data_IF_756678610263
#
_entry.id   IF_756678610263
#
_cell.length_a   1.000
_cell.length_b   1.000
_cell.length_c   1.000
_cell.angle_alpha   90.00
_cell.angle_beta   90.00
_cell.angle_gamma   90.00
#
_symmetry.space_group_name_H-M   'P 1'
#
loop_
_entity.id
_entity.type
_entity.pdbx_description
1 polymer ?
#
# COMPACT_ATOMS: atom_id res chain seq x y z
N UNK A 1 -37.87 14.63 15.57
CA UNK A 1 -36.78 13.71 16.50
C UNK A 1 -36.16 14.73 17.41
N UNK A 2 -35.33 16.01 17.19
CA UNK A 2 -34.51 16.50 17.65
C UNK A 2 -35.06 17.05 19.36
N UNK A 3 -36.27 17.35 19.72
CA UNK A 3 -37.29 18.11 20.48
C UNK A 3 -37.49 16.44 21.51
N UNK A 4 -37.88 15.33 20.92
CA UNK A 4 -38.10 13.69 21.49
C UNK A 4 -36.84 13.41 22.74
N UNK A 5 -35.58 13.33 21.79
CA UNK A 5 -34.24 12.61 22.37
C UNK A 5 -33.95 13.28 23.55
N UNK A 6 -34.30 14.88 23.97
CA UNK A 6 -33.89 15.01 25.34
C UNK A 6 -34.70 15.15 26.37
N UNK A 7 -36.37 14.43 25.74
CA UNK A 7 -37.52 14.50 27.25
C UNK A 7 -37.29 12.56 26.95
N UNK A 8 -36.66 11.75 26.10
CA UNK A 8 -36.17 10.13 26.16
C UNK A 8 -34.67 10.16 27.30
N UNK A 9 -34.03 11.14 27.12
CA UNK A 9 -33.23 11.37 27.92
C UNK A 9 -33.51 11.49 29.27
N UNK A 10 -34.14 11.82 29.72
CA UNK A 10 -34.96 12.42 31.07
C UNK A 10 -35.69 11.44 31.43
N UNK A 11 -36.16 10.28 30.80
CA UNK A 11 -37.13 9.40 31.02
C UNK A 11 -36.31 8.08 31.36
N UNK A 12 -35.18 8.04 30.66
CA UNK A 12 -34.32 6.70 30.37
C UNK A 12 -32.79 7.13 30.91
N UNK A 13 -32.90 7.14 32.31
CA UNK A 13 -31.10 7.94 32.50
C UNK A 13 -29.86 7.00 32.42
N UNK A 14 -30.58 5.55 32.23
CA UNK A 14 -29.38 4.58 32.46
C UNK A 14 -28.87 4.26 30.79
N UNK A 15 -28.00 3.03 30.50
CA UNK A 15 -27.29 3.11 29.12
C UNK A 15 -28.26 2.26 28.44
N UNK A 16 -29.62 2.05 28.74
CA UNK A 16 -30.65 1.75 27.77
C UNK A 16 -30.72 2.70 26.92
N UNK A 17 -30.61 3.81 26.94
CA UNK A 17 -31.32 4.79 26.34
C UNK A 17 -31.02 4.79 24.73
N UNK A 18 -29.19 4.64 25.29
CA UNK A 18 -28.90 4.45 23.41
C UNK A 18 -29.28 3.43 22.56
N UNK A 19 -29.37 2.41 22.60
CA UNK A 19 -29.99 0.85 21.65
C UNK A 19 -31.65 1.78 21.41
N UNK A 20 -32.33 2.02 22.16
CA UNK A 20 -33.58 2.21 22.34
C UNK A 20 -33.95 3.20 21.35
N UNK A 21 -32.78 4.34 21.45
CA UNK A 21 -33.02 5.56 20.90
C UNK A 21 -31.65 5.80 19.59
N UNK A 22 -30.93 4.74 19.26
CA UNK A 22 -30.15 4.78 17.86
C UNK A 22 -30.79 4.50 16.50
N UNK A 23 -32.19 4.33 16.38
CA UNK A 23 -32.43 4.35 15.08
C UNK A 23 -32.76 6.07 15.08
N UNK A 24 -33.17 6.66 15.93
CA UNK A 24 -34.06 8.39 15.60
C UNK A 24 -32.55 8.83 15.69
N UNK A 25 -31.61 8.70 16.01
CA UNK A 25 -29.83 9.25 16.18
C UNK A 25 -30.01 9.15 14.29
N UNK A 26 -29.72 7.89 13.92
CA UNK A 26 -29.99 7.63 12.73
C UNK A 26 -30.37 8.85 11.62
N UNK A 27 -31.93 9.10 12.15
CA UNK A 27 -32.45 9.82 11.37
C UNK A 27 -31.94 11.28 11.08
N UNK A 28 -31.80 11.71 12.99
CA UNK A 28 -31.26 12.79 12.67
C UNK A 28 -29.69 13.21 12.02
N UNK A 29 -29.08 11.97 12.40
CA UNK A 29 -27.58 12.09 11.64
C UNK A 29 -27.99 12.27 10.14
N UNK A 30 -29.12 11.95 9.28
CA UNK A 30 -28.87 11.87 8.00
C UNK A 30 -29.79 13.10 7.35
N UNK A 31 -31.00 13.89 8.65
CA UNK A 31 -32.26 14.78 7.98
C UNK A 31 -31.41 16.04 8.58
N UNK A 32 -30.95 16.20 9.60
CA UNK A 32 -30.49 17.60 10.48
C UNK A 32 -29.17 18.11 10.12
N UNK A 33 -28.59 19.09 10.52
CA UNK A 33 -27.33 19.56 10.14
C UNK A 33 -26.57 19.00 11.52
N UNK A 34 -25.04 19.08 11.40
CA UNK A 34 -23.98 18.02 12.23
C UNK A 34 -23.86 18.56 13.94
N UNK A 35 -24.44 20.11 13.36
CA UNK A 35 -24.28 20.98 14.94
C UNK A 35 -25.44 20.47 15.89
N UNK A 36 -26.65 20.63 15.09
CA UNK A 36 -27.71 20.16 15.77
C UNK A 36 -27.72 19.17 16.44
N UNK A 37 -27.31 17.56 15.59
CA UNK A 37 -26.84 16.77 16.54
C UNK A 37 -26.13 16.69 17.54
N UNK A 38 -24.92 17.23 17.44
CA UNK A 38 -23.77 17.26 18.50
C UNK A 38 -24.02 17.72 19.40
N UNK A 39 -24.24 18.87 19.34
CA UNK A 39 -25.25 19.60 20.63
C UNK A 39 -26.35 18.91 20.87
N UNK A 40 -27.26 18.20 20.60
CA UNK A 40 -28.43 17.38 20.84
C UNK A 40 -27.74 15.91 21.88
N UNK A 41 -27.15 15.75 21.19
CA UNK A 41 -26.15 14.36 21.96
C UNK A 41 -25.59 14.96 23.55
N UNK A 42 -24.90 15.93 23.53
CA UNK A 42 -24.57 16.53 24.74
C UNK A 42 -25.42 16.57 25.75
N UNK A 43 -26.41 17.71 25.01
CA UNK A 43 -27.56 17.84 26.62
C UNK A 43 -28.03 16.10 26.27
N UNK A 44 -28.55 15.37 25.67
CA UNK A 44 -29.07 14.01 26.38
C UNK A 44 -27.66 13.56 27.01
N UNK A 45 -26.43 13.55 26.86
CA UNK A 45 -25.44 12.87 27.59
C UNK A 45 -25.69 13.07 28.69
N UNK A 46 -25.96 14.67 29.10
CA UNK A 46 -25.95 15.69 30.15
C UNK A 46 -27.01 15.50 31.22
N UNK A 47 -28.30 14.41 31.02
CA UNK A 47 -29.33 13.81 31.95
C UNK A 47 -28.71 12.56 31.99
N UNK A 48 -27.83 11.71 31.59
CA UNK A 48 -27.58 10.07 32.16
C UNK A 48 -26.97 9.80 33.23
N UNK A 49 -27.29 9.36 34.04
CA UNK A 49 -26.58 9.56 35.68
C UNK A 49 -25.60 8.22 35.61
N UNK A 50 -26.35 6.98 35.04
CA UNK A 50 -25.70 5.70 35.28
C UNK A 50 -25.64 5.32 33.71
N UNK A 51 -24.50 5.58 33.00
CA UNK A 51 -24.28 5.25 31.50
C UNK A 51 -23.43 4.20 31.64
N UNK A 52 -23.52 3.35 31.42
CA UNK A 52 -22.48 1.56 31.45
C UNK A 52 -21.29 2.13 30.00
N UNK A 53 -20.44 1.96 30.27
CA UNK A 53 -19.45 1.80 28.87
C UNK A 53 -20.02 1.12 27.71
N UNK A 54 -20.56 0.44 27.95
CA UNK A 54 -20.43 -0.64 27.05
C UNK A 54 -21.53 -0.09 25.99
N UNK A 55 -22.92 0.12 26.27
CA UNK A 55 -24.19 0.39 25.36
C UNK A 55 -23.46 1.90 24.50
N UNK A 56 -23.15 2.94 25.34
CA UNK A 56 -22.14 4.17 25.00
C UNK A 56 -21.59 4.03 24.13
N UNK A 57 -20.51 2.75 24.10
CA UNK A 57 -19.27 2.56 23.48
C UNK A 57 -20.43 1.78 21.65
N UNK A 58 -20.98 0.78 21.80
CA UNK A 58 -21.64 0.53 21.19
C UNK A 58 -22.29 1.41 20.07
N UNK A 59 -23.27 2.50 20.42
CA UNK A 59 -23.72 3.57 19.82
C UNK A 59 -22.79 4.52 19.32
N UNK A 60 -21.48 4.72 19.82
CA UNK A 60 -20.47 5.64 19.40
C UNK A 60 -19.79 5.35 18.12
N UNK A 61 -19.33 3.94 18.14
CA UNK A 61 -19.08 3.09 17.29
C UNK A 61 -19.65 3.51 15.92
N UNK A 62 -20.98 3.14 16.63
CA UNK A 62 -22.13 3.19 15.34
C UNK A 62 -22.35 4.70 13.86
N UNK A 63 -22.56 5.31 15.29
CA UNK A 63 -22.89 6.94 14.80
C UNK A 63 -20.88 7.57 14.13
N UNK A 64 -20.42 7.21 14.71
CA UNK A 64 -18.69 7.68 14.50
C UNK A 64 -18.90 7.31 12.86
N UNK A 65 -19.53 6.28 12.23
CA UNK A 65 -19.15 5.55 10.53
C UNK A 65 -19.66 7.11 10.07
N UNK A 66 -20.31 7.51 10.21
CA UNK A 66 -21.15 8.55 9.96
C UNK A 66 -20.94 9.86 9.93
N UNK A 67 -20.74 9.97 11.35
CA UNK A 67 -20.43 11.52 11.61
C UNK A 67 -18.99 12.02 11.08
N UNK A 68 -17.83 11.29 11.14
CA UNK A 68 -16.69 11.20 10.78
C UNK A 68 -16.83 12.19 9.38
N UNK A 69 -17.99 11.96 8.76
CA UNK A 69 -17.80 12.36 7.21
C UNK A 69 -18.49 13.54 7.32
N UNK A 70 -19.04 13.91 8.08
CA UNK A 70 -19.74 15.23 8.38
C UNK A 70 -19.43 16.80 9.43
N UNK A 71 -19.01 16.21 9.99
CA UNK A 71 -17.57 16.79 11.05
C UNK A 71 -16.74 17.53 9.98
N UNK A 72 -16.73 18.89 10.02
CA UNK A 72 -15.75 19.71 9.65
C UNK A 72 -14.75 20.14 10.39
N UNK A 73 -15.12 19.71 11.72
CA UNK A 73 -13.81 20.22 12.72
C UNK A 73 -12.77 19.36 12.56
N UNK A 74 -11.47 19.94 12.78
CA UNK A 74 -10.01 18.92 12.96
C UNK A 74 -10.41 18.12 14.67
N UNK A 75 -10.76 18.87 15.72
CA UNK A 75 -10.79 18.97 17.20
C UNK A 75 -12.34 18.83 17.17
N UNK A 76 -13.03 18.36 16.10
CA UNK A 76 -14.36 17.98 16.57
C UNK A 76 -15.50 17.20 17.57
N UNK A 77 -16.51 16.89 17.41
CA UNK A 77 -17.00 15.98 17.92
C UNK A 77 -16.82 14.57 17.80
N UNK A 78 -16.40 14.04 16.33
CA UNK A 78 -15.75 12.79 16.12
C UNK A 78 -14.36 12.64 16.80
N UNK A 79 -13.48 13.73 16.21
CA UNK A 79 -12.76 13.22 17.36
C UNK A 79 -12.25 13.25 18.46
N UNK A 80 -13.16 14.03 19.37
CA UNK A 80 -13.45 13.43 20.97
C UNK A 80 -14.32 12.45 21.15
N UNK A 81 -15.30 11.80 20.30
CA UNK A 81 -15.79 10.67 20.82
C UNK A 81 -14.91 9.29 20.49
N UNK A 82 -14.30 9.61 19.21
CA UNK A 82 -12.89 8.47 18.52
C UNK A 82 -12.40 8.76 20.34
N UNK A 83 -11.60 9.32 20.44
CA UNK A 83 -10.48 9.70 21.67
C UNK A 83 -11.20 8.66 22.71
N UNK A 84 -12.63 8.93 23.14
CA UNK A 84 -13.10 7.76 24.00
C UNK A 84 -13.04 6.49 23.90
N UNK A 85 -13.23 6.12 22.81
CA UNK A 85 -13.48 4.97 22.30
C UNK A 85 -12.47 4.52 22.55
N UNK A 86 -11.43 4.78 22.12
CA UNK A 86 -9.77 4.21 21.91
C UNK A 86 -9.18 4.11 23.78
N UNK A 87 -9.67 5.47 24.43
CA UNK A 87 -9.18 5.31 25.92
C UNK A 87 -10.23 4.16 26.24
N UNK A 88 -11.42 3.48 26.11
CA UNK A 88 -11.93 2.76 26.26
C UNK A 88 -11.85 1.05 26.02
N UNK A 89 -11.05 0.87 24.61
CA UNK A 89 -10.22 0.08 23.94
C UNK A 89 -10.76 -1.71 24.97
N UNK A 90 -10.05 -1.72 25.96
CA UNK A 90 -10.25 -2.99 26.14
C UNK A 90 -12.03 -3.02 26.90
N UNK A 91 -12.65 -2.13 26.30
CA UNK A 91 -13.96 -2.55 27.17
C UNK A 91 -14.94 -2.86 25.75
N UNK A 92 -14.28 -3.13 24.26
CA UNK A 92 -15.14 -2.44 23.46
C UNK A 92 -15.31 -4.44 23.30
N UNK A 93 -16.96 -4.57 23.46
CA UNK A 93 -17.24 -5.87 22.67
C UNK A 93 -16.69 -6.56 21.39
N UNK A 94 -16.44 -7.71 21.12
CA UNK A 94 -15.24 -8.68 20.40
C UNK A 94 -16.03 -8.25 19.25
N UNK A 95 -17.47 -8.34 19.38
CA UNK A 95 -18.63 -7.92 17.86
C UNK A 95 -18.19 -6.67 17.32
N UNK A 96 -17.50 -5.57 17.75
CA UNK A 96 -16.93 -4.48 17.53
C UNK A 96 -15.90 -4.17 16.92
N UNK A 97 -15.00 -4.72 17.22
CA UNK A 97 -13.53 -4.88 16.89
C UNK A 97 -13.52 -4.61 15.41
N UNK A 98 -13.72 -5.16 14.48
CA UNK A 98 -13.84 -4.99 13.02
C UNK A 98 -14.51 -3.41 13.30
N UNK A 99 -14.92 -2.77 13.35
CA UNK A 99 -15.79 -1.47 13.15
C UNK A 99 -15.12 -0.62 13.86
N UNK A 100 -14.46 -0.94 14.98
CA UNK A 100 -13.22 0.27 15.38
C UNK A 100 -12.02 0.16 14.56
N UNK A 101 -11.69 -0.97 13.97
CA UNK A 101 -10.35 -1.20 13.01
C UNK A 101 -11.13 -0.14 11.48
N UNK A 102 -12.40 -0.34 10.86
CA UNK A 102 -13.02 0.34 9.99
C UNK A 102 -12.91 1.83 10.35
N UNK A 103 -13.01 2.37 11.70
CA UNK A 103 -12.95 4.13 12.00
C UNK A 103 -11.60 4.49 11.67
N UNK A 104 -10.85 3.72 12.30
CA UNK A 104 -9.36 3.48 12.25
C UNK A 104 -8.81 3.72 10.82
N UNK A 105 -9.43 3.55 9.56
CA UNK A 105 -8.88 3.34 8.74
C UNK A 105 -9.86 4.26 7.77
N UNK A 106 -10.94 4.77 8.38
CA UNK A 106 -11.49 6.00 7.64
C UNK A 106 -11.01 7.29 8.26
N UNK A 107 -10.48 7.51 9.60
CA UNK A 107 -9.52 8.38 10.19
C UNK A 107 -8.38 8.54 9.47
N UNK A 108 -7.88 7.60 8.81
CA UNK A 108 -6.47 7.89 8.17
C UNK A 108 -7.04 8.11 6.35
N UNK A 109 -7.81 7.82 6.27
CA UNK A 109 -8.38 8.62 4.71
C UNK A 109 -8.87 9.62 4.94
N UNK A 110 -9.45 10.38 6.09
CA UNK A 110 -10.01 11.51 5.69
C UNK A 110 -9.07 12.27 5.96
N UNK A 111 -7.90 12.26 6.95
CA UNK A 111 -6.66 12.76 6.74
C UNK A 111 -6.15 13.61 5.73
N UNK A 112 -6.36 12.54 4.62
CA UNK A 112 -5.77 12.87 3.32
C UNK A 112 -6.40 13.09 2.06
N UNK A 113 -7.54 13.20 1.87
CA UNK A 113 -9.28 13.09 1.55
C UNK A 113 -9.23 14.03 0.57
N UNK A 114 -8.82 14.62 1.09
CA UNK A 114 -8.84 16.69 -0.23
C UNK A 114 -7.73 16.54 -1.21
N UNK A 115 -6.83 15.61 -0.50
CA UNK A 115 -5.74 15.53 -1.80
C UNK A 115 -6.31 14.55 -3.17
N UNK A 116 -6.85 13.24 -2.31
CA UNK A 116 -7.22 12.28 -3.25
C UNK A 116 -8.40 12.77 -4.04
N UNK A 117 -9.31 13.44 -3.85
CA UNK A 117 -10.72 13.67 -3.92
C UNK A 117 -9.66 14.93 -5.52
N UNK A 118 -9.12 15.75 -5.14
CA UNK A 118 -8.21 16.95 -6.39
C UNK A 118 -7.61 16.06 -7.25
N UNK A 119 -7.69 14.87 -6.87
CA UNK A 119 -6.30 14.09 -7.76
C UNK A 119 -7.10 13.91 -9.72
N UNK A 120 -8.48 13.75 -9.71
CA UNK A 120 -9.12 12.90 -11.04
C UNK A 120 -10.76 13.05 -10.09
N UNK A 121 -11.14 13.42 -11.69
CA UNK A 121 -13.11 12.77 -11.66
C UNK A 121 -13.32 11.75 -11.02
N UNK A 122 -12.43 10.56 -11.32
CA UNK A 122 -12.58 9.15 -10.74
C UNK A 122 -12.43 9.13 -9.25
N UNK A 123 -11.76 9.88 -8.57
CA UNK A 123 -11.26 9.85 -7.57
C UNK A 123 -12.32 10.41 -6.53
N UNK A 124 -12.51 11.83 -7.21
CA UNK A 124 -13.52 12.61 -6.59
C UNK A 124 -14.95 11.89 -6.61
N UNK A 125 -15.77 10.92 -7.76
CA UNK A 125 -16.53 10.06 -7.60
C UNK A 125 -16.12 8.77 -6.54
N UNK A 126 -14.84 8.16 -6.33
CA UNK A 126 -14.98 7.38 -5.21
C UNK A 126 -15.04 7.73 -4.12
N UNK A 127 -14.91 8.95 -3.40
CA UNK A 127 -14.47 10.10 -2.46
C UNK A 127 -16.38 9.90 -2.06
N UNK A 128 -16.99 11.00 -3.34
CA UNK A 128 -18.25 10.63 -3.15
C UNK A 128 -19.33 9.54 -2.81
N UNK A 129 -18.53 8.32 -3.79
CA UNK A 129 -19.86 7.07 -2.94
C UNK A 129 -18.96 6.38 -1.82
N UNK A 130 -17.74 6.45 -1.11
CA UNK A 130 -17.67 6.65 0.23
C UNK A 130 -18.27 7.25 1.37
N UNK A 131 -18.33 8.93 0.37
CA UNK A 131 -19.39 9.80 1.63
C UNK A 131 -20.78 8.99 1.81
N UNK A 132 -21.21 8.74 0.28
CA UNK A 132 -23.15 8.32 0.42
C UNK A 132 -22.76 7.00 1.23
N UNK A 133 -22.04 5.90 1.13
CA UNK A 133 -21.81 4.65 1.66
C UNK A 133 -22.06 4.68 3.43
N UNK A 134 -21.26 5.73 3.70
CA UNK A 134 -21.13 5.87 5.30
C UNK A 134 -22.40 6.85 5.79
N UNK A 135 -22.82 7.54 4.72
CA UNK A 135 -23.49 8.80 5.58
C UNK A 135 -24.97 8.55 5.39
N UNK A 136 -25.29 7.91 4.08
CA UNK A 136 -26.80 8.20 3.32
C UNK A 136 -27.30 6.59 3.66
N UNK A 137 -28.45 6.40 3.10
CA UNK A 137 -29.42 5.03 3.01
C UNK A 137 -28.10 3.82 2.99
N UNK A 138 -28.42 2.56 3.24
CA UNK A 138 -27.57 1.23 2.29
C UNK A 138 -28.07 1.49 0.95
N UNK A 139 -28.94 1.56 0.52
CA UNK A 139 -29.44 1.21 -1.51
C UNK A 139 -28.70 2.58 -1.79
N UNK A 140 -28.87 3.51 -1.31
CA UNK A 140 -27.99 4.60 -1.81
C UNK A 140 -26.58 4.69 -1.76
N UNK A 141 -26.19 4.43 -0.65
CA UNK A 141 -24.69 3.74 -0.63
C UNK A 141 -24.22 2.59 -1.56
N UNK A 142 -24.66 1.53 -1.83
CA UNK A 142 -24.44 0.58 -2.45
C UNK A 142 -24.83 0.91 -4.20
N UNK A 143 -25.47 1.71 -4.34
CA UNK A 143 -25.65 1.78 -6.04
C UNK A 143 -24.56 2.98 -6.05
N UNK A 144 -23.98 3.96 -4.98
CA UNK A 144 -22.87 4.96 -5.44
C UNK A 144 -21.73 4.05 -5.38
N UNK A 145 -21.27 3.21 -4.90
CA UNK A 145 -20.21 2.30 -5.07
C UNK A 145 -20.25 1.32 -6.30
N UNK A 146 -21.22 0.64 -6.83
CA UNK A 146 -21.25 -0.03 -7.87
C UNK A 146 -21.49 0.50 -9.34
N UNK A 147 -21.82 1.95 -9.27
CA UNK A 147 -21.39 2.97 -10.23
C UNK A 147 -20.48 2.96 -10.34
N UNK A 148 -19.35 3.46 -9.30
CA UNK A 148 -18.07 3.47 -9.41
C UNK A 148 -17.49 2.96 -9.99
N UNK A 149 -17.98 1.57 -9.54
CA UNK A 149 -17.17 0.31 -9.86
C UNK A 149 -17.45 0.01 -11.61
N UNK A 150 -18.37 0.44 -11.94
CA UNK A 150 -18.56 0.14 -13.38
C UNK A 150 -18.10 1.07 -14.04
N UNK A 151 -17.47 1.91 -13.80
CA UNK A 151 -16.94 3.01 -14.39
C UNK A 151 -15.17 2.66 -14.50
N UNK A 152 -14.71 1.89 -13.67
CA UNK A 152 -13.60 1.34 -12.90
C UNK A 152 -13.62 0.03 -14.49
N UNK A 153 -14.51 -0.14 -14.68
CA UNK A 153 -14.18 -1.33 -15.98
C UNK A 153 -14.39 -0.56 -17.16
N UNK A 154 -15.06 0.42 -17.57
CA UNK A 154 -15.70 0.98 -18.75
C UNK A 154 -13.86 1.80 -18.73
N UNK A 155 -13.33 2.58 -17.57
CA UNK A 155 -12.17 3.21 -17.62
C UNK A 155 -11.00 2.55 -17.98
N UNK A 156 -10.57 1.53 -18.10
CA UNK A 156 -9.61 0.23 -17.47
C UNK A 156 -7.84 1.04 -18.09
N UNK A 157 -7.56 1.48 -19.45
CA UNK A 157 -6.54 2.39 -19.94
C UNK A 157 -6.51 3.37 -18.85
N UNK A 158 -7.05 4.61 -18.54
CA UNK A 158 -7.39 5.62 -17.58
C UNK A 158 -7.15 5.43 -16.56
N UNK A 159 -7.00 4.25 -15.99
CA UNK A 159 -7.10 3.83 -14.63
C UNK A 159 -5.91 4.14 -13.84
N UNK A 160 -4.84 3.78 -15.53
CA UNK A 160 -3.46 3.71 -14.83
C UNK A 160 -3.08 5.07 -14.72
N UNK A 161 -3.16 5.91 -15.21
CA UNK A 161 -3.04 7.72 -15.27
C UNK A 161 -3.37 8.19 -13.78
N UNK A 162 -5.40 7.23 -13.53
CA UNK A 162 -5.59 8.28 -12.34
C UNK A 162 -5.11 7.71 -11.00
N UNK A 163 -4.29 6.52 -11.63
CA UNK A 163 -3.75 5.98 -10.05
C UNK A 163 -1.91 5.83 -9.96
N UNK A 164 -1.06 7.14 -10.20
CA UNK A 164 0.21 6.77 -10.73
C UNK A 164 1.07 6.14 -9.21
N UNK A 165 1.82 5.40 -9.38
CA UNK A 165 2.86 4.95 -8.48
C UNK A 165 3.52 5.60 -7.54
N UNK A 166 3.75 7.02 -7.92
CA UNK A 166 4.26 7.97 -7.41
C UNK A 166 3.47 8.55 -5.84
N UNK A 167 2.53 7.87 -5.68
CA UNK A 167 1.01 8.73 -4.78
C UNK A 167 0.81 7.45 -3.72
N UNK A 168 1.98 6.68 -3.57
CA UNK A 168 2.08 5.47 -2.76
C UNK A 168 1.09 5.72 -1.51
N UNK A 169 1.37 6.88 -0.67
CA UNK A 169 0.90 7.12 0.43
C UNK A 169 -0.45 7.14 0.68
N UNK A 170 -0.88 8.13 -0.19
CA UNK A 170 -2.18 8.49 -0.40
C UNK A 170 -3.57 7.54 -1.09
N UNK A 171 -2.61 6.51 -1.47
CA UNK A 171 -3.30 4.91 -1.89
C UNK A 171 -3.53 3.92 -0.60
N UNK A 172 -2.23 4.09 -0.13
CA UNK A 172 -2.15 3.48 0.95
C UNK A 172 -3.37 3.71 2.14
N UNK A 173 -3.71 4.69 2.60
CA UNK A 173 -4.50 5.13 3.27
C UNK A 173 -6.34 5.11 2.82
N UNK A 174 -5.69 5.54 1.61
CA UNK A 174 -7.73 5.04 0.79
C UNK A 174 -7.61 3.78 0.45
N UNK A 175 -7.24 2.80 -0.34
CA UNK A 175 -7.66 1.48 -0.58
C UNK A 175 -8.06 0.84 0.15
N UNK A 176 -7.77 0.75 1.69
CA UNK A 176 -7.98 -0.09 2.12
C UNK A 176 -9.77 0.00 2.87
N UNK A 177 -10.01 1.30 2.89
CA UNK A 177 -11.08 1.38 3.20
C UNK A 177 -12.15 1.35 2.11
N UNK A 178 -11.82 1.92 0.70
CA UNK A 178 -12.08 1.05 -0.30
C UNK A 178 -13.01 -0.16 -0.58
N UNK A 179 -11.52 -1.08 -0.44
CA UNK A 179 -11.66 -2.55 -0.87
C UNK A 179 -12.38 -3.25 0.50
N UNK A 180 -12.85 -2.78 1.62
CA UNK A 180 -13.81 -3.23 2.34
C UNK A 180 -15.32 -2.65 2.02
N UNK A 181 -15.20 -1.43 1.73
CA UNK A 181 -16.94 -1.02 1.32
C UNK A 181 -17.09 -1.86 -0.28
N UNK A 182 -16.47 -2.12 -0.95
CA UNK A 182 -16.35 -2.88 -2.46
C UNK A 182 -17.06 -3.77 -2.00
N UNK A 183 -16.36 -4.74 -0.87
CA UNK A 183 -16.40 -6.08 -0.92
C UNK A 183 -18.26 -6.11 0.29
N UNK A 184 -18.25 -5.65 1.12
CA UNK A 184 -19.31 -5.49 1.48
C UNK A 184 -20.45 -5.40 0.95
N UNK A 185 -20.46 -4.39 -0.62
CA UNK A 185 -21.66 -3.90 -1.45
C UNK A 185 -21.83 -5.04 -2.11
N UNK A 186 -20.30 -6.10 -2.39
CA UNK A 186 -20.79 -7.54 -3.19
C UNK A 186 -20.98 -8.29 -2.69
N UNK A 187 -21.05 -8.49 -0.83
CA UNK A 187 -21.66 -9.60 -0.55
C UNK A 187 -23.47 -9.65 -0.50
N UNK A 188 -23.54 -8.23 -0.16
CA UNK A 188 -25.01 -8.34 -0.55
C UNK A 188 -25.71 -8.34 -1.93
N UNK A 189 -24.83 -7.47 -2.81
CA UNK A 189 -25.20 -8.18 -4.33
C UNK A 189 -25.37 -9.45 -4.61
N UNK A 190 -24.90 -10.80 -3.58
CA UNK A 190 -24.77 -11.86 -3.88
C UNK A 190 -23.83 -12.13 -5.26
N UNK A 191 -22.85 -11.34 -5.25
CA UNK A 191 -21.78 -11.47 -5.92
C UNK A 191 -21.07 -12.65 -5.40
N UNK A 192 -21.25 -13.84 -6.50
CA UNK A 192 -20.65 -15.07 -5.78
C UNK A 192 -19.18 -15.22 -6.30
N UNK A 193 -18.10 -15.38 -5.18
CA UNK A 193 -16.58 -14.63 -6.09
C UNK A 193 -15.76 -16.43 -5.98
N UNK A 194 -16.59 -17.49 -6.22
CA UNK A 194 -16.08 -18.97 -5.59
C UNK A 194 -15.50 -19.39 -7.20
N UNK A 195 -14.49 -18.74 -8.08
CA UNK A 195 -14.25 -19.64 -9.39
C UNK A 195 -13.26 -20.42 -8.55
N UNK A 196 -13.46 -22.13 -9.19
CA UNK A 196 -11.96 -22.39 -9.01
C UNK A 196 -10.62 -21.87 -9.49
N UNK A 197 -9.24 -21.45 -8.87
CA UNK A 197 -8.25 -21.21 -9.61
C UNK A 197 -7.33 -22.23 -9.96
N UNK A 198 -6.80 -22.86 -10.72
CA UNK A 198 -6.37 -23.02 -11.12
C UNK A 198 -5.08 -22.82 -11.21
N UNK A 199 -4.09 -23.22 -10.14
CA UNK A 199 -2.26 -22.17 -9.58
C UNK A 199 -1.85 -22.31 -10.70
N UNK A 200 -1.76 -23.79 -10.85
CA UNK A 200 -0.54 -23.81 -12.36
C UNK A 200 -0.73 -23.16 -13.56
N UNK A 201 -1.93 -23.06 -13.98
CA UNK A 201 -2.15 -22.92 -15.43
C UNK A 201 -1.54 -21.26 -15.13
N UNK A 202 -2.18 -19.98 -14.49
CA UNK A 202 -1.80 -18.67 -14.09
C UNK A 202 -0.34 -18.68 -13.92
N UNK A 203 0.47 -19.72 -13.01
CA UNK A 203 1.69 -19.27 -12.79
C UNK A 203 2.37 -19.69 -13.81
N UNK A 204 1.75 -20.48 -14.86
CA UNK A 204 2.53 -21.12 -16.53
C UNK A 204 2.64 -19.62 -17.24
N UNK A 205 1.17 -18.85 -17.33
CA UNK A 205 0.59 -18.01 -18.09
C UNK A 205 1.69 -16.43 -17.23
N UNK A 206 1.72 -15.94 -16.00
CA UNK A 206 2.32 -15.40 -15.02
C UNK A 206 4.00 -15.59 -15.92
N UNK A 207 5.09 -16.47 -15.55
CA UNK A 207 6.04 -16.87 -16.24
C UNK A 207 5.92 -16.72 -17.57
N UNK A 208 5.35 -16.60 -18.27
CA UNK A 208 5.20 -16.51 -19.85
C UNK A 208 5.22 -14.71 -19.78
N UNK A 209 4.11 -14.41 -19.50
CA UNK A 209 4.46 -12.65 -19.43
C UNK A 209 5.94 -12.47 -19.23
N UNK A 210 6.46 -12.28 -17.84
CA UNK A 210 7.49 -11.88 -17.18
C UNK A 210 8.22 -12.28 -17.94
N UNK A 211 8.59 -13.18 -18.96
CA UNK A 211 9.84 -13.37 -19.89
C UNK A 211 9.43 -12.39 -21.15
N UNK A 212 7.98 -12.56 -21.87
CA UNK A 212 8.11 -11.28 -22.96
C UNK A 212 8.20 -10.27 -22.29
N UNK A 213 7.76 -9.46 -21.01
CA UNK A 213 8.40 -8.28 -20.35
C UNK A 213 9.97 -7.98 -20.53
N UNK A 214 10.69 -9.29 -20.14
CA UNK A 214 11.82 -9.37 -19.96
C UNK A 214 12.53 -9.30 -21.47
N UNK A 215 12.01 -9.53 -22.37
CA UNK A 215 12.63 -10.12 -23.72
C UNK A 215 12.08 -8.25 -24.15
N UNK A 216 10.99 -8.00 -24.41
CA UNK A 216 10.65 -6.58 -24.55
C UNK A 216 11.44 -5.22 -24.16
N UNK A 217 11.71 -5.62 -22.70
CA UNK A 217 12.75 -4.45 -22.07
C UNK A 217 14.22 -5.16 -23.11
N UNK A 218 14.94 -5.95 -22.71
CA UNK A 218 16.00 -6.42 -23.57
C UNK A 218 16.72 -5.82 -24.82
N UNK A 219 14.84 -5.58 -25.07
CA UNK A 219 14.93 -5.18 -26.57
C UNK A 219 15.00 -3.52 -27.38
N UNK A 220 14.17 -2.81 -26.16
CA UNK A 220 14.15 -1.55 -25.81
C UNK A 220 15.30 -0.70 -25.81
N UNK A 221 15.41 0.41 -26.44
CA UNK A 221 16.24 1.72 -25.66
C UNK A 221 16.64 1.77 -24.66
N UNK A 222 15.28 1.46 -23.25
CA UNK A 222 15.92 1.99 -22.40
C UNK A 222 16.33 0.63 -21.62
N UNK A 223 15.80 -0.69 -21.97
CA UNK A 223 16.53 -2.08 -21.74
C UNK A 223 18.07 -2.10 -22.07
N UNK A 224 18.30 -1.42 -22.93
CA UNK A 224 19.90 -1.35 -23.92
C UNK A 224 20.64 -0.37 -22.89
N UNK A 225 20.15 0.75 -22.33
CA UNK A 225 20.96 1.35 -21.86
C UNK A 225 21.28 0.83 -20.31
N UNK A 226 20.18 0.40 -20.13
CA UNK A 226 20.26 -0.55 -18.80
C UNK A 226 21.40 -1.71 -18.50
N UNK A 227 20.77 -2.74 -19.82
CA UNK A 227 22.17 -3.30 -19.56
C UNK A 227 23.42 -2.71 -19.84
N UNK A 228 23.87 -1.82 -20.67
CA UNK A 228 25.21 -1.58 -20.96
C UNK A 228 25.63 -0.73 -19.46
N UNK A 229 24.62 -0.27 -18.72
CA UNK A 229 24.79 0.44 -17.16
C UNK A 229 25.71 -0.64 -16.25
N UNK A 230 24.82 -1.84 -16.39
CA UNK A 230 25.48 -3.41 -15.63
C UNK A 230 26.57 -3.80 -16.41
N UNK A 231 26.51 -3.98 -17.42
CA UNK A 231 28.14 -4.45 -18.04
C UNK A 231 29.29 -3.68 -17.87
N UNK A 232 28.42 -2.03 -18.01
CA UNK A 232 29.65 -1.08 -17.14
C UNK A 232 29.89 -1.09 -15.70
N UNK A 233 28.94 -1.50 -14.85
CA UNK A 233 29.54 -1.50 -13.10
C UNK A 233 30.32 -3.01 -13.25
N UNK A 234 30.24 -4.03 -13.85
CA UNK A 234 31.12 -5.00 -13.98
C UNK A 234 32.17 -5.10 -14.37
N UNK A 235 32.59 -3.66 -15.50
CA UNK A 235 33.71 -3.31 -16.24
C UNK A 235 34.94 -2.65 -14.79
N UNK A 236 33.75 -1.44 -14.41
CA UNK A 236 34.46 -0.35 -13.50
C UNK A 236 35.02 -1.50 -12.04
N UNK A 237 34.26 -2.41 -12.09
CA UNK A 237 34.31 -3.20 -10.56
C UNK A 237 36.12 -4.01 -11.08
N UNK A 238 35.87 -4.35 -12.25
CA UNK A 238 36.78 -4.96 -12.65
C UNK A 238 38.41 -4.61 -12.64
N UNK A 239 38.18 -2.98 -13.14
CA UNK A 239 39.31 -1.93 -13.12
C UNK A 239 39.77 -2.20 -11.86
N UNK A 240 38.39 -1.78 -10.88
CA UNK A 240 38.95 -1.01 -10.23
C UNK A 240 40.32 -2.40 -8.88
N UNK A 241 39.60 -3.94 -9.46
CA UNK A 241 39.97 -4.90 -8.62
C UNK A 241 41.77 -5.41 -9.03
N UNK A 242 41.76 -4.96 -10.66
CA UNK A 242 43.03 -5.27 -11.32
C UNK A 242 43.82 -3.87 -10.50
N UNK A 243 43.52 -2.68 -10.35
CA UNK A 243 44.36 -1.60 -10.22
C UNK A 243 44.57 -2.07 -8.57
N UNK A 244 43.65 -2.43 -7.63
CA UNK A 244 44.26 -2.20 -5.92
C UNK A 244 44.85 -4.00 -6.20
N UNK A 245 44.39 -4.87 -7.24
CA UNK A 245 45.93 -5.75 -6.91
C UNK A 245 46.88 -5.45 -7.63
N UNK A 246 47.53 -4.51 -8.33
CA UNK A 246 48.68 -4.05 -8.87
C UNK A 246 49.09 -3.17 -7.43
N UNK A 247 48.61 -2.34 -6.79
CA UNK A 247 48.38 -1.63 -6.20
C UNK A 247 49.05 -2.18 -4.51
N UNK A 248 47.87 -3.05 -4.06
CA UNK A 248 48.85 -4.42 -2.92
C UNK A 248 49.96 -5.16 -3.65
N UNK A 249 50.48 -5.59 -5.07
CA UNK A 249 51.73 -6.09 -4.95
C UNK A 249 52.66 -5.40 -4.99
N UNK A 250 52.54 -3.97 -5.59
CA UNK A 250 53.40 -2.77 -4.82
C UNK A 250 53.84 -2.89 -3.68
N UNK A 251 52.81 -2.69 -2.63
CA UNK A 251 53.24 -2.66 -1.46
C UNK A 251 53.80 -3.79 -0.64
N UNK A 252 53.59 -5.09 -1.43
CA UNK A 252 53.89 -6.44 -0.61
C UNK A 252 55.53 -6.81 -1.23
N UNK A 253 55.43 -5.63 -2.47
CA UNK A 253 57.17 -6.28 -3.26
C UNK A 253 58.23 -5.64 -2.00
N UNK A 254 57.90 -3.63 -1.93
CA UNK A 254 58.58 -3.08 -0.85
C UNK A 254 58.53 -3.76 0.45
N UNK A 255 57.59 -4.42 1.20
CA UNK A 255 58.09 -5.17 2.20
C UNK A 255 58.76 -6.46 1.75
N UNK A 256 58.69 -7.35 0.81
CA UNK A 256 59.11 -7.97 0.77
C UNK A 256 60.96 -7.48 0.66
N UNK A 257 61.62 -6.33 0.05
CA UNK A 257 62.28 -6.03 -0.41
C UNK A 257 63.46 -5.48 1.34
N UNK A 258 62.48 -4.65 2.14
CA UNK A 258 62.87 -4.61 3.53
C UNK A 258 62.73 -5.83 4.10
N UNK A 259 62.29 -7.19 4.10
CA UNK A 259 62.39 -8.30 4.42
C UNK A 259 63.50 -9.09 3.94
N UNK A 260 63.63 -9.27 3.20
CA UNK A 260 65.21 -9.61 2.42
C UNK A 260 66.81 -8.62 3.10
N UNK A 261 66.26 -7.53 3.11
CA UNK A 261 67.58 -6.67 4.29
C UNK A 261 67.69 -7.52 5.26
N UNK A 262 67.04 -7.61 5.95
CA UNK A 262 66.87 -7.94 7.09
C UNK A 262 67.31 -9.17 7.71
N UNK A 263 66.67 -10.18 6.81
CA UNK A 263 67.04 -11.72 6.92
C UNK A 263 67.45 -12.63 5.58
N UNK A 264 67.69 -11.78 5.13
CA UNK A 264 68.53 -12.45 3.81
C UNK A 264 67.58 -13.22 2.95
N UNK A 265 67.98 -14.04 1.93
CA UNK A 265 67.30 -14.75 1.32
C UNK A 265 66.37 -15.49 1.75
N UNK A 266 65.64 -16.09 2.75
CA UNK A 266 64.71 -16.52 3.18
C UNK A 266 63.98 -15.49 3.30
N UNK A 267 64.16 -13.90 3.48
CA UNK A 267 63.35 -13.38 4.09
C UNK A 267 62.76 -13.18 2.62
N UNK A 268 63.30 -13.07 1.82
CA UNK A 268 63.05 -11.97 0.25
C UNK A 268 61.93 -13.26 -0.30
N UNK A 269 62.01 -14.69 -0.40
CA UNK A 269 61.15 -15.92 -1.11
C UNK A 269 59.90 -15.55 -0.29
N UNK A 270 59.94 -15.52 1.31
CA UNK A 270 58.93 -15.55 2.19
C UNK A 270 58.22 -14.12 2.31
N UNK A 271 58.90 -12.92 1.92
CA UNK A 271 58.20 -11.46 1.63
C UNK A 271 57.43 -11.92 0.23
N UNK A 272 57.75 -12.14 -0.72
CA UNK A 272 57.09 -12.36 -1.93
C UNK A 272 55.73 -13.13 -2.01
N UNK A 273 55.71 -14.42 -1.24
CA UNK A 273 54.52 -15.05 -0.98
C UNK A 273 53.30 -14.30 -0.21
N UNK A 274 54.30 -13.28 0.96
CA UNK A 274 53.33 -12.44 1.78
C UNK A 274 52.58 -11.47 0.44
N UNK A 275 53.41 -10.56 -0.37
CA UNK A 275 53.36 -10.35 -1.18
C UNK A 275 52.21 -10.48 -2.27
N UNK A 276 52.37 -11.62 -3.16
CA UNK A 276 50.59 -12.34 -3.42
C UNK A 276 49.67 -12.43 -2.61
N UNK A 277 49.93 -12.50 -1.59
CA UNK A 277 48.08 -12.43 -1.14
C UNK A 277 48.09 -11.48 -0.35
N UNK A 278 48.94 -10.23 -0.12
CA UNK A 278 48.23 -9.30 -0.63
C UNK A 278 47.67 -8.45 -1.42
N UNK A 279 48.26 -8.61 -2.56
CA UNK A 279 47.84 -8.33 -3.98
C UNK A 279 46.24 -9.07 -4.45
N UNK A 280 46.20 -10.23 -3.51
CA UNK A 280 44.54 -11.22 -3.95
C UNK A 280 43.84 -10.55 -3.07
N UNK A 281 44.49 -10.51 -1.76
CA UNK A 281 43.10 -9.97 -0.99
C UNK A 281 42.72 -8.37 -1.11
N UNK A 282 43.94 -7.66 -2.09
CA UNK A 282 43.36 -6.82 -1.96
C UNK A 282 42.14 -6.17 -3.16
N UNK A 283 42.53 -6.98 -4.53
CA UNK A 283 41.64 -7.63 -5.43
C UNK A 283 40.54 -7.72 -5.05
N UNK A 284 40.40 -8.59 -3.68
CA UNK A 284 38.80 -9.10 -3.64
C UNK A 284 37.94 -8.40 -2.51
N UNK A 285 38.99 -7.47 -1.66
CA UNK A 285 38.37 -6.69 -0.48
C UNK A 285 37.74 -5.42 -0.74
N UNK A 286 38.89 -4.96 -2.10
CA UNK A 286 38.52 -3.33 -2.45
C UNK A 286 37.02 -3.59 -3.01
N UNK A 287 37.17 -4.63 -4.51
CA UNK A 287 35.30 -4.30 -5.11
C UNK A 287 34.33 -4.84 -4.19
N UNK A 288 34.73 -5.46 -3.17
CA UNK A 288 33.64 -5.87 -2.47
C UNK A 288 33.12 -4.63 -1.82
N UNK A 289 34.19 -3.95 -0.88
CA UNK A 289 33.75 -2.75 -0.04
C UNK A 289 32.72 -1.71 -1.39
N UNK A 290 33.48 -1.63 -2.39
CA UNK A 290 33.44 -0.48 -3.10
C UNK A 290 31.93 -0.85 -3.60
N UNK A 291 31.69 -2.16 -4.34
CA UNK A 291 30.87 -2.82 -4.63
C UNK A 291 29.12 -2.33 -3.19
N UNK A 292 29.61 -2.82 -2.13
CA UNK A 292 28.36 -2.47 -0.87
C UNK A 292 27.86 -1.10 -0.58
N UNK A 293 29.14 -0.01 -0.89
CA UNK A 293 28.77 1.75 -0.68
C UNK A 293 27.96 2.00 -2.02
N UNK A 294 28.69 1.69 -3.60
CA UNK A 294 27.97 2.04 -4.91
C UNK A 294 26.96 1.35 -5.21
N UNK A 295 26.49 0.32 -4.70
CA UNK A 295 25.32 -0.21 -4.65
C UNK A 295 24.07 0.71 -4.26
N UNK A 296 24.18 0.52 -3.11
CA UNK A 296 23.12 1.65 -1.97
C UNK A 296 23.13 3.13 -2.75
N UNK A 297 24.17 3.64 -3.20
CA UNK A 297 24.59 5.47 -3.64
C UNK A 297 23.81 5.19 -5.11
N UNK A 298 24.83 4.66 -5.46
CA UNK A 298 24.60 4.70 -7.50
C UNK A 298 23.84 3.83 -8.15
N UNK A 299 23.90 2.62 -7.86
CA UNK A 299 23.51 1.50 -8.84
C UNK A 299 21.90 1.20 -8.50
N UNK A 300 21.77 1.31 -7.26
CA UNK A 300 20.16 1.13 -6.98
C UNK A 300 19.27 2.25 -7.59
N UNK A 301 19.60 3.35 -7.10
CA UNK A 301 18.51 4.81 -7.81
C UNK A 301 18.78 4.93 -9.15
N UNK A 302 20.01 4.64 -10.18
CA UNK A 302 19.73 4.29 -11.23
C UNK A 302 19.10 3.20 -12.08
N UNK A 303 19.40 1.98 -11.69
CA UNK A 303 18.37 0.58 -11.70
C UNK A 303 16.77 1.32 -11.34
N UNK A 304 16.53 1.29 -10.08
CA UNK A 304 15.32 1.96 -9.70
C UNK A 304 14.75 2.75 -11.06
N UNK A 305 15.36 3.95 -11.75
CA UNK A 305 14.51 4.83 -12.52
C UNK A 305 14.81 3.94 -13.77
N UNK A 306 15.68 3.25 -13.92
CA UNK A 306 15.18 2.20 -15.39
C UNK A 306 13.88 1.46 -15.25
N UNK A 307 13.71 0.76 -14.25
CA UNK A 307 13.07 0.13 -13.98
C UNK A 307 11.38 0.44 -13.78
N UNK A 308 11.57 1.86 -13.03
CA UNK A 308 10.12 2.65 -13.16
C UNK A 308 9.89 3.25 -14.47
N UNK A 309 10.87 3.62 -15.60
CA UNK A 309 10.51 4.12 -16.86
C UNK A 309 10.19 2.66 -17.39
N UNK A 310 10.39 1.58 -17.52
CA UNK A 310 10.33 0.59 -18.17
C UNK A 310 8.92 0.07 -17.90
N UNK A 311 8.41 0.30 -16.70
CA UNK A 311 6.87 0.00 -16.11
C UNK A 311 6.14 0.89 -16.74
N UNK A 312 6.39 2.56 -16.23
CA UNK A 312 5.22 3.29 -16.62
C UNK A 312 5.52 3.05 -18.37
N UNK A 313 6.28 2.94 -19.33
CA UNK A 313 5.66 2.81 -20.43
C UNK A 313 5.56 1.22 -21.44
N UNK A 314 5.58 -0.16 -20.63
CA UNK A 314 5.64 -0.73 -21.42
C UNK A 314 4.84 -2.00 -20.08
N UNK A 315 5.52 -2.27 -18.78
CA UNK A 315 4.93 -3.35 -17.93
C UNK A 315 3.57 -3.44 -17.30
N UNK A 316 3.74 -1.90 -17.06
CA UNK A 316 2.24 -1.73 -16.20
C UNK A 316 0.71 -1.77 -17.28
N UNK A 317 1.12 -1.75 -18.45
CA UNK A 317 -0.03 -1.92 -19.64
C UNK A 317 -0.84 -3.53 -19.95
N UNK A 318 0.76 -4.06 -19.91
CA UNK A 318 0.71 -5.84 -20.44
C UNK A 318 -0.09 -6.28 -18.82
N UNK A 319 0.60 -5.97 -17.33
CA UNK A 319 -0.23 -6.15 -15.83
C UNK A 319 -1.00 -6.14 -16.34
N UNK A 320 -2.06 -4.93 -16.51
CA UNK A 320 -3.38 -4.75 -16.79
C UNK A 320 -3.93 -5.32 -17.58
N UNK A 321 -3.38 -5.67 -18.39
CA UNK A 321 -4.03 -6.34 -19.36
C UNK A 321 -4.28 -7.64 -19.47
N UNK A 322 -3.13 -8.48 -18.45
CA UNK A 322 -3.40 -9.68 -17.89
C UNK A 322 -3.88 -9.84 -16.64
N UNK A 323 -4.37 -8.57 -16.18
CA UNK A 323 -5.39 -8.83 -14.51
C UNK A 323 -6.61 -8.74 -15.33
N UNK A 324 -6.96 -7.42 -15.93
CA UNK A 324 -8.07 -7.62 -16.89
C UNK A 324 -8.54 -9.07 -17.64
N UNK A 325 -8.00 -9.80 -18.36
CA UNK A 325 -7.88 -11.29 -18.96
C UNK A 325 -7.92 -12.17 -17.86
N UNK A 326 -7.64 -12.57 -16.86
CA UNK A 326 -7.56 -13.63 -15.77
C UNK A 326 -8.49 -13.28 -15.19
N UNK A 327 -9.21 -12.14 -14.62
CA UNK A 327 -10.26 -12.23 -13.17
C UNK A 327 -9.88 -12.46 -12.21
N UNK A 328 -8.60 -12.87 -12.12
CA UNK A 328 -8.11 -13.52 -10.65
C UNK A 328 -8.05 -12.44 -9.65
N UNK A 329 -8.15 -13.24 -8.23
CA UNK A 329 -8.12 -12.07 -7.09
C UNK A 329 -6.85 -11.04 -7.10
N UNK A 330 -7.03 -9.99 -6.89
CA UNK A 330 -6.09 -8.94 -6.23
C UNK A 330 -4.95 -9.95 -5.49
N UNK A 331 -5.21 -10.48 -4.11
CA UNK A 331 -4.33 -10.97 -3.22
C UNK A 331 -3.87 -12.22 -4.24
N UNK A 332 -4.39 -13.05 -5.25
CA UNK A 332 -3.75 -14.13 -6.06
C UNK A 332 -2.71 -13.29 -7.20
N UNK A 333 -3.13 -12.71 -7.78
CA UNK A 333 -2.54 -11.53 -8.32
C UNK A 333 -0.87 -11.36 -8.04
N UNK A 334 -1.01 -10.49 -6.65
CA UNK A 334 0.30 -10.08 -6.42
C UNK A 334 1.03 -11.66 -5.80
N UNK A 335 0.66 -12.67 -5.16
CA UNK A 335 1.37 -13.93 -4.68
C UNK A 335 1.93 -14.62 -5.69
N UNK A 336 1.40 -14.75 -7.04
CA UNK A 336 1.97 -15.08 -8.55
C UNK A 336 3.44 -14.52 -8.78
N UNK A 337 3.27 -12.91 -8.80
CA UNK A 337 4.05 -11.82 -9.37
C UNK A 337 5.46 -12.02 -8.24
N UNK A 338 4.79 -12.17 -6.73
CA UNK A 338 6.11 -12.83 -5.59
C UNK A 338 7.09 -14.33 -5.76
N UNK A 339 5.78 -15.22 -5.86
CA UNK A 339 6.36 -15.90 -6.22
C UNK A 339 7.57 -16.73 -7.51
N UNK A 340 7.70 -15.25 -8.36
CA UNK A 340 8.70 -15.22 -9.72
C UNK A 340 9.66 -14.45 -9.43
N UNK A 341 9.63 -13.85 -8.08
CA UNK A 341 10.47 -12.65 -8.01
C UNK A 341 12.08 -12.28 -8.07
N UNK A 342 12.65 -14.10 -7.86
CA UNK A 342 13.72 -14.43 -7.91
C UNK A 342 14.43 -14.69 -8.99
N UNK A 343 13.01 -14.82 -10.07
CA UNK A 343 13.88 -15.24 -11.67
C UNK A 343 15.13 -14.73 -12.10
N UNK A 344 14.73 -13.23 -12.26
CA UNK A 344 15.36 -12.11 -12.97
C UNK A 344 15.09 -11.40 -11.96
N UNK A 345 16.17 -10.33 -12.39
CA UNK A 345 16.52 -8.88 -11.57
C UNK A 345 15.01 -7.53 -12.42
N UNK A 346 14.38 -8.50 -13.50
CA UNK A 346 13.20 -7.75 -13.98
C UNK A 346 11.92 -8.43 -13.52
N UNK A 347 11.98 -9.53 -13.05
CA UNK A 347 11.07 -10.19 -12.39
C UNK A 347 10.52 -9.37 -10.68
N UNK A 348 12.14 -9.51 -10.81
CA UNK A 348 12.04 -8.07 -8.85
C UNK A 348 11.65 -7.52 -9.01
N UNK A 349 11.80 -6.34 -9.73
CA UNK A 349 11.15 -5.04 -10.05
C UNK A 349 9.98 -4.86 -10.38
N UNK A 350 9.48 -5.96 -11.41
CA UNK A 350 8.07 -5.65 -11.76
C UNK A 350 7.06 -5.82 -10.31
N UNK A 351 7.71 -7.63 -9.66
CA UNK A 351 7.05 -7.52 -8.22
C UNK A 351 6.81 -6.42 -7.33
N UNK A 352 7.79 -6.00 -6.94
CA UNK A 352 7.97 -4.36 -6.48
C UNK A 352 6.70 -3.27 -6.50
N UNK A 353 6.66 -3.02 -7.72
CA UNK A 353 5.97 -2.41 -8.61
C UNK A 353 4.58 -3.49 -8.47
N UNK A 354 4.33 -3.85 -8.39
CA UNK A 354 3.13 -4.89 -7.99
C UNK A 354 2.60 -4.38 -6.89
N UNK A 355 3.14 -4.74 -6.19
CA UNK A 355 3.16 -4.66 -4.90
C UNK A 355 2.53 -2.93 -4.49
N UNK A 356 3.14 -2.34 -4.93
CA UNK A 356 2.46 -0.82 -4.85
C UNK A 356 1.77 -0.16 -5.89
N UNK A 357 1.44 -0.95 -6.47
CA UNK A 357 0.36 -0.26 -7.65
C UNK A 357 -1.27 -0.78 -7.34
N UNK A 358 -1.82 -0.06 -7.46
CA UNK A 358 -2.99 0.27 -6.69
C UNK A 358 -4.56 -0.08 -7.81
N UNK A 359 -3.80 0.02 -9.20
CA UNK A 359 -4.96 0.24 -10.49
C UNK A 359 -4.99 -1.72 -10.65
N UNK A 360 -4.42 -2.63 -10.16
CA UNK A 360 -4.51 -3.66 -10.89
C UNK A 360 -5.64 -4.14 -9.38
N UNK A 361 -5.34 -4.01 -8.50
CA UNK A 361 -6.42 -3.96 -7.06
C UNK A 361 -7.76 -3.17 -7.18
N UNK A 362 -7.67 -2.34 -7.98
CA UNK A 362 -9.22 -1.40 -7.92
C UNK A 362 -9.62 -2.00 -8.95
N UNK A 363 -9.15 -2.62 -10.25
CA UNK A 363 -9.53 -3.49 -11.71
C UNK A 363 -10.37 -4.85 -10.69
N UNK A 364 -9.37 -5.32 -10.02
CA UNK A 364 -9.95 -6.79 -9.65
C UNK A 364 -10.62 -6.84 -9.03
N UNK A 365 -11.27 -5.92 -7.63
CA UNK A 365 -12.52 -5.24 -6.99
C UNK A 365 -13.58 -4.95 -7.96
N UNK A 366 -13.51 -4.81 -9.05
CA UNK A 366 -13.98 -3.57 -9.67
C UNK A 366 -15.07 -5.44 -10.72
N UNK A 367 -13.89 -6.06 -11.18
CA UNK A 367 -14.28 -7.39 -12.02
C UNK A 367 -15.28 -8.28 -11.36
N UNK A 368 -15.62 -7.77 -10.23
CA UNK A 368 -16.80 -8.87 -9.83
C UNK A 368 -18.45 -8.33 -9.51
N UNK A 369 -18.32 -6.71 -10.36
CA UNK A 369 -19.40 -6.66 -10.68
C UNK A 369 -19.68 -6.42 -12.44
N UNK A 370 -18.72 -7.36 -13.21
CA UNK A 370 -19.16 -7.27 -14.47
C UNK A 370 -20.49 -8.83 -14.47
N UNK A 371 -21.17 -8.76 -13.57
CA UNK A 371 -21.95 -10.19 -13.93
C UNK A 371 -23.14 -10.08 -15.02
#
# INVERSE_FOLDING_TARGET
MLKLLPLAAKAIRTDEFYPITEPAWQVVMQECDFYEFSSTFDRCEAELRDSHIVGRMAFLIHMLKSAMWRDTEVEGWSAKQFAFVEENFESIPPWLEWDVELLSLAREYLAVRHQFAQGSSLRAKMDAALQDYFSQSQEIGDRSIVAVQMEILARNEALMAEFPIDQGDLFHKFYPIWAWASHDVAERQSISTEHEINENIWASRADALLNRLEQECNGSRIGWLWSAALVGRVVLLGVVGLVAMMLGYMLGSVIATILGVIFGDKGLDGGLIVAGFIAVASAIATPWLLNSTLDNKLWFPLNAKFATQCYQQSWRRELMDFQRRSHVPDGFFRALFHHFADKSATASWINEFVQQDFAPALLAGAQKYEA
#
